data_IF_002132453085
#
_entry.id   IF_002132453085
#
_cell.length_a   1.000
_cell.length_b   1.000
_cell.length_c   1.000
_cell.angle_alpha   90.00
_cell.angle_beta   90.00
_cell.angle_gamma   90.00
#
_symmetry.space_group_name_H-M   'P 1'
#
loop_
_entity.id
_entity.type
_entity.pdbx_description
1 polymer ?
#
# COMPACT_ATOMS: atom_id res chain seq x y z
N UNK A 1 41.01 -15.52 67.68
CA UNK A 1 39.97 -13.96 67.26
C UNK A 1 40.10 -14.14 65.70
N UNK A 2 38.53 -14.18 65.22
CA UNK A 2 38.28 -13.33 63.84
C UNK A 2 39.55 -14.04 62.61
N UNK A 3 38.84 -14.63 61.71
CA UNK A 3 37.52 -14.48 60.38
C UNK A 3 37.41 -15.85 59.98
N UNK A 4 36.13 -15.94 59.71
CA UNK A 4 36.07 -17.19 58.61
C UNK A 4 35.55 -15.91 56.94
N UNK A 5 36.06 -16.86 56.32
CA UNK A 5 35.94 -16.67 55.04
C UNK A 5 35.41 -18.26 53.64
N UNK A 6 34.50 -18.08 53.17
CA UNK A 6 34.24 -19.31 52.63
C UNK A 6 34.51 -19.28 51.73
N UNK A 7 35.03 -20.79 50.92
CA UNK A 7 35.54 -20.97 49.89
C UNK A 7 34.30 -21.55 48.74
N UNK A 8 34.10 -20.50 48.24
CA UNK A 8 32.99 -20.49 46.93
C UNK A 8 33.95 -21.17 45.15
N UNK A 9 33.43 -22.43 45.14
CA UNK A 9 33.72 -22.84 43.97
C UNK A 9 33.22 -21.94 42.71
N UNK A 10 34.15 -21.43 41.67
CA UNK A 10 33.53 -20.74 40.75
C UNK A 10 33.01 -21.52 39.57
N UNK A 11 32.00 -22.00 39.85
CA UNK A 11 31.15 -22.62 38.38
C UNK A 11 31.01 -21.68 37.15
N UNK A 12 31.89 -21.36 36.31
CA UNK A 12 31.11 -20.39 34.82
C UNK A 12 30.20 -20.83 34.58
N UNK A 13 29.07 -20.81 34.90
CA UNK A 13 28.04 -21.03 33.82
C UNK A 13 28.26 -19.94 32.64
N UNK A 14 28.78 -20.22 31.48
CA UNK A 14 28.47 -19.30 30.20
C UNK A 14 27.61 -19.98 29.72
N UNK A 15 26.27 -18.79 30.01
CA UNK A 15 25.13 -19.07 29.88
C UNK A 15 25.55 -17.70 28.63
N UNK A 16 25.49 -18.85 27.00
CA UNK A 16 25.28 -18.44 26.13
C UNK A 16 23.49 -17.71 25.65
N UNK A 17 23.64 -16.34 25.65
CA UNK A 17 22.26 -15.61 25.50
C UNK A 17 22.32 -15.57 23.78
N UNK A 18 21.81 -16.67 23.61
CA UNK A 18 21.72 -16.43 21.90
C UNK A 18 19.99 -15.49 22.25
N UNK A 19 20.92 -14.05 21.81
CA UNK A 19 20.03 -13.40 21.85
C UNK A 19 19.36 -13.73 20.08
N UNK A 20 17.96 -13.90 20.78
CA UNK A 20 16.60 -14.12 19.80
C UNK A 20 16.33 -12.78 19.67
N UNK A 21 17.53 -12.11 18.51
CA UNK A 21 16.44 -10.35 18.09
C UNK A 21 15.63 -10.60 17.61
N UNK A 22 14.22 -10.68 17.94
CA UNK A 22 13.21 -10.05 17.22
C UNK A 22 13.40 -8.92 16.97
N UNK A 23 13.45 -8.11 15.62
CA UNK A 23 13.70 -6.52 15.28
C UNK A 23 12.02 -6.31 15.23
N UNK A 24 12.18 -5.89 17.05
CA UNK A 24 10.34 -5.18 16.85
C UNK A 24 10.92 -3.55 16.36
N UNK A 25 10.39 -3.30 15.37
CA UNK A 25 10.39 -2.33 14.74
C UNK A 25 9.80 -0.69 15.68
N UNK A 26 8.74 -0.82 16.71
CA UNK A 26 8.44 -0.03 17.72
C UNK A 26 9.91 1.27 18.60
N UNK A 27 10.12 2.06 17.84
CA UNK A 27 10.78 2.85 18.58
C UNK A 27 10.53 4.23 18.03
N UNK A 28 9.95 5.16 18.68
CA UNK A 28 9.58 6.56 18.48
C UNK A 28 11.19 7.37 19.02
N UNK A 29 12.39 6.27 18.94
CA UNK A 29 13.81 6.92 19.26
C UNK A 29 14.48 7.35 18.58
N UNK A 30 14.29 6.83 17.28
CA UNK A 30 15.15 7.39 16.59
C UNK A 30 14.21 7.79 15.40
N UNK A 31 14.35 9.07 14.67
CA UNK A 31 14.11 9.87 13.61
C UNK A 31 14.52 9.37 12.55
N UNK A 32 15.11 8.25 12.54
CA UNK A 32 16.26 7.27 11.50
C UNK A 32 16.15 6.45 10.94
N UNK A 33 15.04 5.66 11.01
CA UNK A 33 15.13 4.52 10.50
C UNK A 33 15.42 4.66 8.87
N UNK A 34 16.92 4.35 8.84
CA UNK A 34 17.35 4.23 7.72
C UNK A 34 17.20 2.72 6.81
N UNK A 35 16.30 2.62 5.54
CA UNK A 35 15.66 1.79 4.98
C UNK A 35 16.99 0.63 4.85
N UNK A 36 16.07 -0.27 5.27
CA UNK A 36 16.94 -1.99 5.16
C UNK A 36 17.45 -1.62 3.56
N UNK A 37 18.42 -2.61 3.07
CA UNK A 37 18.37 -2.73 1.33
C UNK A 37 17.60 -3.81 1.29
N UNK A 38 17.46 -4.23 -0.20
CA UNK A 38 16.77 -5.29 -0.96
C UNK A 38 17.33 -6.61 -0.68
N UNK A 39 18.99 -6.72 0.23
CA UNK A 39 20.39 -8.04 0.46
C UNK A 39 19.32 -8.22 1.57
N UNK A 40 19.38 -7.11 2.32
CA UNK A 40 18.92 -7.79 4.06
C UNK A 40 17.55 -7.87 3.98
N UNK A 41 16.59 -7.15 3.22
CA UNK A 41 15.12 -8.66 3.29
C UNK A 41 15.12 -9.62 2.96
N UNK A 42 16.17 -9.64 1.85
CA UNK A 42 16.27 -11.20 1.29
C UNK A 42 17.07 -12.51 2.44
N UNK A 43 18.11 -11.89 2.79
CA UNK A 43 18.61 -12.00 4.11
C UNK A 43 17.61 -12.47 5.14
N UNK A 44 16.34 -11.99 5.41
CA UNK A 44 15.46 -11.73 6.34
C UNK A 44 14.61 -12.74 5.92
N UNK A 45 14.02 -13.12 4.58
CA UNK A 45 13.05 -13.93 4.36
C UNK A 45 14.20 -15.41 4.60
N UNK A 46 15.16 -15.66 3.99
CA UNK A 46 16.03 -16.71 4.01
C UNK A 46 15.69 -17.37 5.35
N UNK A 47 15.80 -16.31 6.69
CA UNK A 47 16.17 -16.46 7.88
C UNK A 47 14.71 -17.42 8.14
N UNK A 48 13.63 -16.51 8.13
CA UNK A 48 12.39 -16.89 8.65
C UNK A 48 11.49 -17.51 7.83
N UNK A 49 12.48 -18.55 6.42
CA UNK A 49 11.55 -19.49 5.74
C UNK A 49 10.58 -18.90 5.12
N UNK A 50 10.24 -17.41 4.92
CA UNK A 50 9.24 -17.14 3.55
C UNK A 50 9.91 -17.18 2.70
N UNK A 51 8.13 -17.84 1.75
CA UNK A 51 8.28 -17.97 0.32
C UNK A 51 8.37 -16.48 -0.77
N UNK A 52 9.92 -15.99 -0.62
CA UNK A 52 10.01 -14.64 -1.29
C UNK A 52 10.60 -15.13 -2.18
N UNK A 53 10.28 -14.70 -3.48
CA UNK A 53 11.30 -14.59 -5.22
C UNK A 53 10.87 -13.31 -5.37
N UNK A 54 12.47 -13.42 -6.24
CA UNK A 54 12.76 -12.61 -7.36
C UNK A 54 12.10 -12.12 -8.54
N UNK A 55 12.11 -10.57 -8.93
CA UNK A 55 11.97 -10.71 -10.38
C UNK A 55 12.99 -9.29 -10.41
N UNK A 56 13.59 -9.69 -11.46
CA UNK A 56 15.25 -8.92 -11.84
C UNK A 56 14.91 -8.36 -12.83
N UNK A 57 15.80 -6.92 -13.68
CA UNK A 57 16.50 -6.93 -14.80
C UNK A 57 17.62 -5.85 -14.52
N UNK A 58 18.28 -5.09 -15.79
CA UNK A 58 19.63 -4.51 -15.25
C UNK A 58 19.13 -3.18 -14.60
N UNK A 59 18.44 -2.87 -14.06
CA UNK A 59 17.82 -1.30 -13.67
C UNK A 59 17.10 -1.41 -12.09
N UNK A 60 16.29 -2.60 -12.01
CA UNK A 60 15.02 -3.07 -11.53
C UNK A 60 15.55 -4.44 -10.49
N UNK A 61 14.90 -4.47 -9.20
CA UNK A 61 14.71 -6.02 -8.41
C UNK A 61 13.26 -5.89 -7.44
N UNK A 62 12.21 -6.81 -7.74
CA UNK A 62 11.71 -6.75 -7.04
C UNK A 62 11.24 -7.94 -6.45
N UNK A 63 11.01 -7.83 -5.06
CA UNK A 63 10.53 -9.50 -4.18
C UNK A 63 8.83 -9.76 -3.92
N UNK A 64 8.60 -10.45 -4.47
CA UNK A 64 7.11 -11.11 -4.38
C UNK A 64 6.86 -12.25 -3.85
N UNK A 65 5.87 -12.78 -3.35
CA UNK A 65 5.27 -13.79 -2.77
C UNK A 65 4.17 -14.25 -2.97
N UNK A 66 4.16 -15.92 -3.46
CA UNK A 66 2.30 -16.43 -4.11
C UNK A 66 2.08 -16.79 -2.75
N UNK A 67 2.37 -17.22 -1.85
CA UNK A 67 1.85 -17.48 -0.53
C UNK A 67 1.07 -16.36 -0.03
N UNK A 68 1.46 -15.05 -0.07
CA UNK A 68 0.85 -13.82 0.16
C UNK A 68 0.62 -13.50 -1.53
N UNK A 69 -0.46 -14.17 -1.66
CA UNK A 69 -1.47 -13.58 -3.02
C UNK A 69 -0.64 -12.62 -4.26
N UNK A 70 0.09 -13.04 -4.34
CA UNK A 70 1.34 -12.36 -5.75
C UNK A 70 1.71 -11.05 -4.95
N UNK A 71 1.54 -10.63 -4.01
CA UNK A 71 2.14 -9.51 -2.81
C UNK A 71 3.58 -9.11 -3.80
N UNK A 72 3.68 -8.05 -3.53
CA UNK A 72 5.29 -7.47 -4.30
C UNK A 72 5.60 -6.98 -2.66
N UNK A 73 6.12 -6.86 -1.78
CA UNK A 73 6.49 -6.78 -0.73
C UNK A 73 7.47 -5.74 -0.78
N UNK A 74 8.43 -5.34 -1.61
CA UNK A 74 9.17 -4.29 -1.75
C UNK A 74 9.82 -4.47 -3.26
N UNK A 75 10.57 -3.01 -3.83
CA UNK A 75 11.19 -2.85 -4.79
C UNK A 75 12.41 -2.25 -4.21
N UNK A 76 13.82 -1.98 -5.70
CA UNK A 76 15.12 -1.70 -5.50
C UNK A 76 15.90 -1.48 -6.61
N UNK A 77 16.45 -0.61 -6.32
CA UNK A 77 17.06 -0.13 -7.78
C UNK A 77 18.20 -1.60 -7.66
N UNK A 78 18.39 -1.66 -8.83
CA UNK A 78 19.20 -3.02 -9.23
C UNK A 78 20.58 -3.15 -8.79
N UNK A 79 20.73 -2.84 -7.93
CA UNK A 79 21.87 -3.50 -6.54
C UNK A 79 21.44 -3.52 -5.50
N UNK A 80 21.60 -5.05 -5.03
CA UNK A 80 21.35 -5.69 -3.65
C UNK A 80 21.60 -4.78 -2.36
N UNK A 81 22.62 -3.46 -2.33
CA UNK A 81 22.83 -2.77 -1.30
C UNK A 81 21.72 -1.68 -1.62
N UNK A 82 20.87 -1.25 -2.52
CA UNK A 82 19.63 -0.55 -2.87
C UNK A 82 19.36 -0.10 -1.49
N UNK A 83 18.55 0.76 -1.14
CA UNK A 83 17.01 0.65 -0.45
C UNK A 83 16.25 -0.25 -0.82
N UNK A 84 15.53 -0.70 0.37
CA UNK A 84 14.23 -1.50 0.37
C UNK A 84 13.29 -0.34 0.39
N UNK A 85 12.38 -0.15 -1.07
CA UNK A 85 11.46 0.76 -0.93
C UNK A 85 10.03 0.85 -0.03
N UNK A 86 9.34 -0.94 -0.51
CA UNK A 86 8.65 -0.82 0.35
C UNK A 86 8.38 -1.36 1.77
N UNK A 87 7.30 -1.04 2.74
CA UNK A 87 7.15 -1.39 3.94
C UNK A 87 6.17 -2.50 4.19
N UNK A 88 6.64 -3.45 4.99
CA UNK A 88 5.91 -4.20 5.18
C UNK A 88 6.57 -4.84 6.82
N UNK A 89 5.08 -5.42 7.86
CA UNK A 89 5.68 -5.64 9.03
C UNK A 89 6.32 -6.93 8.92
N UNK A 90 7.78 -7.07 9.63
CA UNK A 90 8.55 -7.95 9.55
C UNK A 90 8.48 -8.59 10.53
N UNK A 91 7.79 -8.32 11.79
CA UNK A 91 7.25 -8.82 13.05
C UNK A 91 6.71 -10.10 12.87
N UNK A 92 5.43 -9.47 11.80
CA UNK A 92 3.91 -10.28 11.47
C UNK A 92 4.80 -11.51 10.51
N UNK A 93 5.16 -11.12 9.76
CA UNK A 93 5.89 -12.31 8.50
C UNK A 93 6.83 -13.11 8.66
N UNK A 94 7.77 -12.91 9.70
CA UNK A 94 8.83 -13.46 9.97
C UNK A 94 8.30 -14.44 11.55
N UNK A 95 7.68 -13.59 12.37
CA UNK A 95 7.21 -14.87 13.71
C UNK A 95 5.64 -15.69 13.24
N UNK A 96 4.89 -15.65 11.72
CA UNK A 96 4.27 -15.89 11.65
C UNK A 96 3.12 -17.20 12.77
N UNK A 97 3.49 -16.15 14.27
CA UNK A 97 2.05 -16.46 15.34
C UNK A 97 1.04 -15.51 14.75
N UNK A 98 0.46 -14.74 14.00
CA UNK A 98 -0.52 -14.11 14.05
C UNK A 98 -1.57 -14.44 13.13
N UNK A 99 -2.80 -14.21 13.13
CA UNK A 99 -3.76 -14.11 12.69
C UNK A 99 -4.22 -13.55 11.12
N UNK A 100 -3.65 -14.32 9.90
CA UNK A 100 -3.24 -13.17 8.85
C UNK A 100 -4.26 -12.79 8.07
N UNK A 101 -5.81 -12.99 9.05
CA UNK A 101 -7.81 -12.74 8.81
C UNK A 101 -7.60 -11.31 9.10
N UNK A 102 -6.45 -11.15 10.35
CA UNK A 102 -6.29 -9.40 11.51
C UNK A 102 -5.69 -9.32 11.03
N UNK A 103 -4.38 -9.27 10.38
CA UNK A 103 -3.20 -8.73 10.68
C UNK A 103 -2.85 -7.80 9.51
N UNK A 104 -2.11 -6.65 9.62
CA UNK A 104 -1.43 -5.70 8.61
C UNK A 104 -0.43 -6.09 8.29
N UNK A 105 -0.43 -6.71 7.02
CA UNK A 105 1.22 -7.36 6.10
C UNK A 105 1.97 -5.97 5.52
N UNK A 106 1.02 -5.38 5.16
CA UNK A 106 1.95 -4.30 4.30
C UNK A 106 2.53 -4.87 3.07
N UNK A 107 3.06 -3.84 2.08
CA UNK A 107 3.74 -4.44 0.91
C UNK A 107 3.46 -3.38 0.11
N UNK A 108 4.84 -3.35 -1.09
CA UNK A 108 4.72 -2.20 -2.11
C UNK A 108 3.07 -2.05 -2.97
N UNK A 109 3.36 -3.07 -3.09
CA UNK A 109 1.67 -3.76 -4.06
C UNK A 109 0.74 -4.90 -3.56
N UNK A 110 -0.04 -4.84 -3.04
CA UNK A 110 -0.97 -5.60 -2.26
C UNK A 110 -2.63 -5.62 -3.21
N UNK A 111 -3.01 -6.49 -3.80
CA UNK A 111 -3.73 -6.91 -4.21
C UNK A 111 -5.45 -6.89 -2.77
N UNK A 112 -6.41 -5.92 -3.50
CA UNK A 112 -7.75 -6.17 -2.66
C UNK A 112 -8.70 -6.26 -3.64
N UNK A 113 -9.85 -7.02 -2.65
CA UNK A 113 -10.96 -6.62 -3.17
C UNK A 113 -12.05 -5.87 -2.14
N UNK A 114 -13.03 -5.16 -2.67
CA UNK A 114 -13.92 -4.08 -1.57
C UNK A 114 -15.49 -4.81 -2.26
N UNK A 115 -16.34 -4.37 -1.36
CA UNK A 115 -16.12 -3.01 -0.64
C UNK A 115 -15.53 -3.30 1.14
N UNK A 116 -14.53 -2.46 1.54
CA UNK A 116 -14.10 -2.54 2.77
C UNK A 116 -15.08 -1.89 3.95
N UNK A 117 -16.07 -0.69 3.58
CA UNK A 117 -17.10 -0.55 4.20
C UNK A 117 -18.61 -0.53 4.11
N UNK A 118 -19.81 -0.30 4.56
CA UNK A 118 -21.11 0.38 4.43
C UNK A 118 -21.84 -1.34 4.11
N UNK A 119 -22.85 -1.40 4.03
CA UNK A 119 -24.09 -2.67 4.24
C UNK A 119 -23.43 -3.78 3.43
N UNK A 120 -22.60 -3.84 2.16
CA UNK A 120 -22.00 -4.69 1.30
C UNK A 120 -20.70 -4.90 1.63
N UNK A 121 -20.05 -4.65 3.07
CA UNK A 121 -18.74 -4.47 3.18
C UNK A 121 -18.19 -6.19 3.33
N UNK A 122 -17.06 -6.71 2.78
CA UNK A 122 -16.57 -8.16 2.82
C UNK A 122 -15.90 -8.22 3.74
N UNK A 123 -15.84 -7.53 4.43
CA UNK A 123 -14.80 -7.76 5.92
C UNK A 123 -15.70 -8.28 6.99
N UNK A 124 -17.18 -8.06 6.79
CA UNK A 124 -17.95 -8.28 8.54
C UNK A 124 -18.76 -9.29 8.10
N UNK A 125 -18.88 -10.41 9.27
CA UNK A 125 -19.63 -11.05 9.26
C UNK A 125 -21.00 -10.54 9.75
N UNK A 126 -22.47 -11.85 8.80
CA UNK A 126 -23.43 -10.87 8.71
C UNK A 126 -23.64 -10.65 10.10
N UNK A 127 -24.49 -9.33 10.32
CA UNK A 127 -25.04 -8.91 11.68
C UNK A 127 -23.95 -8.33 12.52
N UNK A 128 -22.07 -8.27 12.22
CA UNK A 128 -21.12 -7.95 13.06
C UNK A 128 -21.80 -6.91 13.36
N UNK A 129 -21.10 -6.30 14.53
CA UNK A 129 -20.90 -4.77 14.47
C UNK A 129 -19.40 -4.53 13.81
N UNK A 130 -19.52 -3.07 13.02
CA UNK A 130 -18.45 -2.77 12.26
C UNK A 130 -16.81 -2.07 13.07
N UNK A 131 -16.37 -3.20 13.70
CA UNK A 131 -15.33 -2.45 14.59
C UNK A 131 -14.06 -3.22 13.95
N UNK A 132 -12.85 -2.58 14.62
CA UNK A 132 -11.41 -3.58 13.66
C UNK A 132 -11.77 -5.45 14.89
N UNK A 133 -12.15 -5.57 16.17
CA UNK A 133 -11.64 -7.06 16.25
C UNK A 133 -12.71 -7.54 15.52
N UNK A 134 -14.34 -7.72 14.96
CA UNK A 134 -14.33 -8.03 14.45
C UNK A 134 -14.16 -8.34 12.90
N UNK A 135 -13.47 -6.94 12.18
CA UNK A 135 -12.85 -7.13 10.85
C UNK A 135 -12.27 -8.32 10.32
N UNK A 136 -12.49 -9.01 9.58
CA UNK A 136 -11.22 -10.20 9.40
C UNK A 136 -11.61 -10.06 7.24
N UNK A 137 -10.47 -9.96 6.77
CA UNK A 137 -9.83 -9.80 5.53
C UNK A 137 -10.54 -11.42 5.00
N UNK A 138 -11.19 -11.32 3.94
CA UNK A 138 -11.38 -12.48 3.15
C UNK A 138 -9.83 -13.71 2.74
N UNK A 139 -10.37 -14.99 2.95
CA UNK A 139 -9.28 -15.42 2.77
C UNK A 139 -8.53 -15.52 1.51
N UNK A 140 -9.37 -14.98 0.36
CA UNK A 140 -8.31 -14.82 -1.00
C UNK A 140 -7.33 -14.00 -0.90
N UNK A 141 -7.57 -13.07 0.11
CA UNK A 141 -6.96 -11.91 0.71
C UNK A 141 -5.59 -11.65 1.49
N UNK A 142 -5.78 -13.27 2.49
CA UNK A 142 -5.10 -13.19 3.86
C UNK A 142 -4.62 -14.64 3.49
N UNK A 143 -4.66 -15.85 3.62
CA UNK A 143 -4.49 -17.01 4.02
C UNK A 143 -4.52 -17.93 2.66
N UNK A 144 -5.20 -17.80 1.70
CA UNK A 144 -5.11 -18.50 0.78
C UNK A 144 -3.73 -18.37 -0.24
N UNK A 145 -2.95 -19.31 -0.03
CA UNK A 145 -2.16 -19.08 -1.29
C UNK A 145 -2.32 -19.38 -3.17
N UNK A 146 -1.98 -18.16 -3.32
CA UNK A 146 -2.40 -17.82 -5.25
C UNK A 146 -1.59 -18.89 -6.16
N UNK A 147 -2.27 -19.81 -6.91
CA UNK A 147 -1.43 -20.48 -7.85
C UNK A 147 -0.33 -19.82 -8.52
N UNK A 148 1.13 -20.22 -8.97
CA UNK A 148 1.90 -19.49 -9.88
C UNK A 148 1.35 -20.05 -11.44
N UNK A 149 0.49 -19.41 -12.20
CA UNK A 149 0.78 -20.11 -13.17
C UNK A 149 2.01 -19.91 -14.43
N UNK A 150 2.85 -18.85 -14.25
CA UNK A 150 3.84 -18.61 -15.30
C UNK A 150 4.90 -17.50 -14.21
N UNK A 151 6.54 -17.80 -15.28
CA UNK A 151 6.93 -17.12 -14.63
C UNK A 151 8.63 -16.76 -15.80
N UNK A 152 8.64 -15.48 -15.55
CA UNK A 152 9.82 -15.15 -16.47
C UNK A 152 10.64 -14.37 -15.36
N UNK A 153 12.00 -13.94 -15.98
CA UNK A 153 12.71 -12.89 -15.56
C UNK A 153 12.60 -12.09 -14.74
N UNK A 154 11.31 -11.13 -15.91
CA UNK A 154 10.87 -9.85 -15.31
C UNK A 154 9.32 -10.09 -15.51
N UNK A 155 8.83 -11.32 -15.44
CA UNK A 155 7.21 -11.33 -14.99
C UNK A 155 6.51 -12.44 -14.30
N UNK A 156 5.59 -12.28 -13.76
CA UNK A 156 5.27 -13.36 -12.82
C UNK A 156 3.71 -13.48 -12.42
N UNK A 157 2.99 -14.55 -13.22
CA UNK A 157 1.05 -14.74 -13.38
C UNK A 157 0.62 -15.49 -12.36
N UNK A 158 -0.19 -15.02 -11.77
CA UNK A 158 -0.80 -16.21 -9.95
C UNK A 158 -2.33 -16.35 -10.44
N UNK A 159 -2.89 -17.06 -10.65
CA UNK A 159 -4.31 -17.02 -10.21
C UNK A 159 -4.89 -17.96 -9.06
N UNK A 160 -6.03 -17.65 -8.91
CA UNK A 160 -6.73 -18.19 -7.35
C UNK A 160 -8.57 -17.94 -7.50
N UNK A 161 -8.56 -18.80 -7.02
CA UNK A 161 -10.40 -18.97 -7.29
C UNK A 161 -10.74 -19.12 -5.90
N UNK A 162 -11.73 -18.08 -5.45
CA UNK A 162 -12.03 -18.20 -3.86
C UNK A 162 -13.48 -17.51 -3.79
N UNK A 163 -13.73 -17.64 -3.01
CA UNK A 163 -15.30 -16.97 -2.15
C UNK A 163 -15.03 -16.13 -1.61
N UNK A 164 -15.95 -15.08 -1.73
CA UNK A 164 -15.90 -14.13 -0.77
C UNK A 164 -17.72 -13.74 0.13
N UNK A 165 -17.53 -13.61 1.08
CA UNK A 165 -19.23 -13.03 1.91
C UNK A 165 -18.92 -11.49 2.04
N UNK A 166 -20.34 -10.82 1.49
CA UNK A 166 -20.62 -9.86 2.22
C UNK A 166 -21.25 -9.81 3.99
N UNK A 167 -21.17 -8.57 4.22
CA UNK A 167 -22.47 -8.40 5.48
C UNK A 167 -23.53 -8.81 5.23
N UNK A 168 -24.34 -8.83 4.09
CA UNK A 168 -25.48 -9.61 4.08
C UNK A 168 -25.61 -11.08 3.71
N UNK A 169 -24.83 -11.65 3.68
CA UNK A 169 -24.88 -12.56 3.78
C UNK A 169 -24.47 -13.49 2.53
N UNK A 170 -24.69 -12.49 0.83
CA UNK A 170 -24.07 -13.08 -0.59
C UNK A 170 -22.98 -13.34 -0.70
N UNK A 171 -22.98 -14.48 -1.52
CA UNK A 171 -22.16 -15.09 -1.53
C UNK A 171 -21.49 -14.56 -3.02
N UNK A 172 -20.42 -14.84 -3.38
CA UNK A 172 -19.22 -14.58 -4.20
C UNK A 172 -18.33 -15.26 -4.72
N UNK A 173 -18.55 -16.11 -6.06
CA UNK A 173 -17.27 -17.43 -6.19
C UNK A 173 -16.84 -16.45 -7.01
N UNK A 174 -15.50 -16.07 -7.37
CA UNK A 174 -14.91 -15.20 -7.90
C UNK A 174 -13.28 -16.29 -8.29
N UNK A 175 -12.99 -15.58 -9.20
CA UNK A 175 -11.85 -15.64 -10.01
C UNK A 175 -10.92 -14.35 -9.84
N UNK A 176 -9.30 -14.42 -9.40
CA UNK A 176 -8.84 -13.73 -9.37
C UNK A 176 -7.33 -14.18 -10.07
N UNK A 177 -7.23 -13.30 -10.91
CA UNK A 177 -6.24 -13.25 -11.88
C UNK A 177 -4.93 -11.85 -11.44
N UNK A 178 -3.91 -12.03 -11.33
CA UNK A 178 -2.42 -10.96 -11.27
C UNK A 178 -1.21 -11.14 -12.30
N UNK A 179 -0.78 -10.83 -12.75
CA UNK A 179 0.50 -10.54 -13.01
C UNK A 179 0.80 -9.16 -12.88
N UNK A 180 2.38 -9.60 -12.61
CA UNK A 180 3.45 -8.59 -11.74
C UNK A 180 4.21 -8.62 -12.84
N UNK A 181 4.80 -7.81 -13.98
CA UNK A 181 5.61 -7.25 -14.72
C UNK A 181 6.52 -5.82 -14.48
N UNK A 182 8.13 -6.42 -14.48
CA UNK A 182 8.96 -5.09 -14.52
C UNK A 182 8.90 -4.27 -15.89
N UNK A 183 9.27 -3.40 -15.41
CA UNK A 183 9.59 -2.25 -16.31
C UNK A 183 10.96 -1.61 -17.21
N UNK A 184 11.20 -1.67 -18.48
CA UNK A 184 12.32 -1.27 -18.44
C UNK A 184 12.01 0.22 -18.58
N UNK A 185 13.91 1.08 -18.62
CA UNK A 185 13.51 2.33 -19.01
C UNK A 185 12.75 3.21 -19.97
N UNK A 186 13.21 1.85 -20.96
CA UNK A 186 12.44 2.40 -22.72
C UNK A 186 10.63 2.26 -22.24
N UNK A 187 10.41 1.60 -21.63
CA UNK A 187 8.72 1.40 -21.28
C UNK A 187 8.17 2.77 -20.34
N UNK A 188 8.83 2.56 -19.31
CA UNK A 188 8.85 4.18 -18.43
C UNK A 188 8.86 5.45 -19.47
N UNK A 189 9.37 5.44 -20.53
CA UNK A 189 9.86 6.62 -21.34
C UNK A 189 8.61 6.70 -22.37
N UNK A 190 8.28 5.66 -22.55
CA UNK A 190 7.06 5.74 -23.36
C UNK A 190 5.49 5.68 -22.86
N UNK A 191 5.54 5.54 -21.45
CA UNK A 191 4.10 5.17 -20.49
C UNK A 191 4.23 7.10 -20.28
N UNK A 192 5.09 7.41 -19.83
CA UNK A 192 5.22 8.89 -19.43
C UNK A 192 5.58 9.59 -20.29
N UNK A 193 5.95 9.50 -21.68
CA UNK A 193 5.94 10.63 -22.60
C UNK A 193 7.01 11.31 -22.33
N UNK A 194 8.05 11.37 -21.88
CA UNK A 194 9.52 11.77 -21.77
C UNK A 194 10.38 11.13 -21.56
N UNK A 195 11.89 11.36 -21.58
CA UNK A 195 12.99 10.48 -21.56
C UNK A 195 13.43 10.87 -20.36
N UNK A 196 13.85 9.57 -19.73
CA UNK A 196 14.12 9.35 -18.60
C UNK A 196 15.63 9.32 -18.44
N UNK A 197 16.31 10.59 -17.82
CA UNK A 197 17.53 10.82 -17.94
C UNK A 197 18.64 9.64 -16.84
N UNK A 198 19.84 9.03 -18.36
CA UNK A 198 20.90 7.96 -17.66
C UNK A 198 21.15 8.04 -16.15
N UNK A 199 21.29 8.78 -15.85
CA UNK A 199 22.00 9.63 -14.55
C UNK A 199 20.42 9.34 -13.23
N UNK A 200 19.53 9.10 -13.30
CA UNK A 200 18.64 8.69 -12.78
C UNK A 200 18.44 7.04 -12.43
N UNK A 201 19.23 7.00 -11.19
CA UNK A 201 18.38 5.56 -11.56
C UNK A 201 17.06 5.16 -11.07
N UNK A 202 16.14 4.11 -11.45
CA UNK A 202 15.06 3.71 -11.73
C UNK A 202 14.72 2.33 -11.38
N UNK A 203 13.55 2.16 -10.43
CA UNK A 203 13.11 0.48 -10.33
C UNK A 203 11.44 1.23 -10.74
N UNK A 204 10.93 0.00 -11.88
CA UNK A 204 9.45 0.23 -11.90
C UNK A 204 9.12 -0.87 -12.34
N UNK A 205 7.95 -0.97 -11.71
CA UNK A 205 6.87 -2.72 -12.54
C UNK A 205 5.31 -1.82 -12.68
N UNK A 206 4.45 -2.62 -12.86
CA UNK A 206 3.33 -2.73 -13.16
C UNK A 206 2.65 -4.07 -12.47
N UNK A 207 1.40 -3.80 -11.99
CA UNK A 207 0.03 -4.61 -11.64
C UNK A 207 -0.85 -4.95 -12.47
N UNK A 208 -1.30 -5.78 -13.47
CA UNK A 208 -2.25 -6.21 -13.72
C UNK A 208 -3.11 -7.10 -13.09
N UNK A 209 -4.33 -6.43 -12.44
CA UNK A 209 -5.11 -7.76 -11.62
C UNK A 209 -6.59 -7.71 -12.46
N UNK A 210 -7.11 -8.51 -12.60
CA UNK A 210 -8.63 -9.30 -13.35
C UNK A 210 -9.30 -9.64 -12.28
N UNK A 211 -10.10 -9.59 -11.85
CA UNK A 211 -11.59 -10.38 -11.21
C UNK A 211 -12.85 -10.75 -11.90
N UNK A 212 -13.09 -12.22 -12.22
CA UNK A 212 -14.10 -12.57 -13.03
C UNK A 212 -14.97 -13.34 -12.33
N UNK A 213 -16.62 -12.92 -12.63
CA UNK A 213 -17.54 -13.67 -11.67
C UNK A 213 -17.51 -15.14 -12.06
N UNK A 214 -17.20 -15.89 -11.07
CA UNK A 214 -17.53 -17.53 -11.58
C UNK A 214 -18.43 -18.31 -11.15
N UNK A 215 -19.91 -16.85 -10.41
CA UNK A 215 -20.54 -17.63 -9.78
C UNK A 215 -21.71 -18.30 -11.07
N UNK A 216 -22.83 -18.65 -10.50
CA UNK A 216 -24.09 -18.68 -10.91
C UNK A 216 -24.88 -17.53 -11.55
N UNK A 217 -24.86 -16.59 -10.33
CA UNK A 217 -25.29 -15.29 -10.76
C UNK A 217 -24.90 -14.11 -10.81
N UNK A 218 -25.76 -13.00 -11.34
CA UNK A 218 -25.19 -11.66 -11.88
C UNK A 218 -24.97 -11.01 -10.71
N UNK A 219 -23.61 -9.94 -10.25
CA UNK A 219 -23.56 -8.93 -9.56
C UNK A 219 -24.58 -8.06 -9.46
N UNK A 220 -24.95 -7.27 -8.38
CA UNK A 220 -26.21 -6.42 -8.74
C UNK A 220 -25.86 -5.66 -7.10
N UNK A 221 -26.15 -4.07 -7.65
CA UNK A 221 -26.55 -3.32 -6.67
C UNK A 221 -27.11 -3.47 -5.10
N UNK A 222 -28.46 -4.61 -5.60
CA UNK A 222 -29.01 -4.97 -4.88
C UNK A 222 -28.97 -5.93 -3.47
N UNK A 223 -27.76 -6.63 -3.98
CA UNK A 223 -27.53 -8.28 -3.56
C UNK A 223 -25.80 -7.52 -3.09
N UNK A 224 -25.17 -6.68 -3.22
CA UNK A 224 -23.76 -6.43 -3.59
C UNK A 224 -22.94 -6.56 -4.69
N UNK A 225 -21.80 -5.30 -4.97
CA UNK A 225 -21.01 -5.65 -5.97
C UNK A 225 -19.42 -5.94 -5.30
N UNK A 226 -18.59 -6.02 -6.51
CA UNK A 226 -17.08 -5.77 -5.93
C UNK A 226 -16.75 -5.11 -6.36
N UNK A 227 -15.38 -4.28 -6.37
CA UNK A 227 -14.28 -4.14 -6.40
C UNK A 227 -13.05 -4.16 -6.09
N UNK A 228 -12.23 -3.61 -7.08
CA UNK A 228 -10.29 -4.23 -6.78
C UNK A 228 -9.85 -3.05 -5.98
N UNK A 229 -8.75 -3.57 -5.71
CA UNK A 229 -8.00 -2.01 -5.20
C UNK A 229 -6.43 -2.55 -5.14
N UNK A 230 -5.82 -1.54 -5.38
CA UNK A 230 -3.88 -2.28 -5.11
C UNK A 230 -3.86 -1.21 -4.09
N UNK A 231 -3.24 -1.68 -2.71
CA UNK A 231 -2.20 -1.20 -1.81
C UNK A 231 -1.10 -0.84 -1.33
N UNK A 232 -0.36 0.31 -1.84
CA UNK A 232 1.08 0.50 -1.75
C UNK A 232 1.27 1.15 -0.77
N UNK A 233 1.92 0.26 0.13
CA UNK A 233 2.86 1.18 1.81
C UNK A 233 4.20 1.01 1.37
N UNK A 234 4.67 2.22 2.02
CA UNK A 234 6.39 2.84 2.19
C UNK A 234 6.03 3.59 3.62
N UNK A 235 7.60 3.25 3.46
CA UNK A 235 8.35 3.30 5.16
C UNK A 235 7.98 5.40 5.21
N UNK A 236 7.36 5.38 6.23
CA UNK A 236 6.87 6.91 6.34
C UNK A 236 7.83 8.02 7.06
N UNK A 237 8.38 9.03 7.04
CA UNK A 237 9.42 10.06 7.98
C UNK A 237 9.35 11.14 7.92
N UNK A 238 9.56 11.97 8.46
CA UNK A 238 9.14 13.85 9.07
C UNK A 238 9.32 14.07 7.50
N UNK A 239 10.03 14.18 6.34
CA UNK A 239 10.36 14.45 5.46
C UNK A 239 9.07 13.87 4.30
N UNK A 240 8.73 12.76 4.04
CA UNK A 240 7.56 12.30 3.47
C UNK A 240 6.19 13.67 3.25
N UNK A 241 5.76 13.59 1.69
CA UNK A 241 5.22 13.94 0.98
C UNK A 241 3.94 13.75 0.51
N UNK A 242 2.61 13.29 0.40
CA UNK A 242 2.08 12.68 -0.98
C UNK A 242 1.46 14.25 -1.63
N UNK A 243 0.99 13.87 -3.22
CA UNK A 243 0.88 14.87 -4.25
C UNK A 243 0.02 14.47 -4.81
N UNK A 244 -1.51 14.58 -5.03
CA UNK A 244 -2.80 14.01 -5.78
C UNK A 244 -3.06 15.06 -6.42
N UNK A 245 -3.24 15.11 -7.78
CA UNK A 245 -3.40 16.20 -8.75
C UNK A 245 -4.74 15.63 -8.82
N UNK A 246 -5.36 16.87 -9.19
CA UNK A 246 -6.78 16.37 -9.21
C UNK A 246 -7.06 18.11 -9.84
N UNK A 247 -8.64 17.14 -10.79
CA UNK A 247 -9.42 18.16 -11.78
C UNK A 247 -9.85 19.48 -10.98
N UNK A 248 -9.96 20.53 -11.04
CA UNK A 248 -10.18 21.86 -10.50
C UNK A 248 -11.39 22.34 -11.51
N UNK A 249 -12.28 22.55 -10.64
CA UNK A 249 -13.52 23.04 -10.35
C UNK A 249 -14.88 23.04 -9.76
N UNK A 250 -15.98 23.24 -10.04
CA UNK A 250 -17.09 23.06 -8.73
C UNK A 250 -17.48 22.32 -8.19
N UNK A 251 -17.41 22.13 -6.71
CA UNK A 251 -17.62 20.92 -5.83
C UNK A 251 -19.20 20.33 -5.90
N UNK A 252 -20.10 21.72 -6.78
CA UNK A 252 -21.72 20.76 -6.82
C UNK A 252 -21.48 19.76 -8.12
N UNK A 253 -20.57 19.84 -9.04
CA UNK A 253 -20.44 19.35 -10.24
C UNK A 253 -19.60 17.70 -10.30
N UNK A 254 -18.40 17.98 -9.55
CA UNK A 254 -17.38 16.93 -9.24
C UNK A 254 -16.84 16.19 -7.80
N UNK A 255 -17.86 17.16 -7.11
CA UNK A 255 -17.59 16.68 -5.53
C UNK A 255 -16.92 17.45 -4.91
N UNK A 256 -16.71 17.25 -3.51
CA UNK A 256 -15.45 17.64 -2.76
C UNK A 256 -13.94 17.85 -3.50
N UNK A 257 -13.09 18.56 -3.30
CA UNK A 257 -11.59 17.99 -3.84
C UNK A 257 -11.03 17.03 -2.86
N UNK A 258 -11.05 16.85 -1.60
CA UNK A 258 -10.62 16.04 -0.70
C UNK A 258 -11.72 15.87 0.47
N UNK A 259 -11.68 14.26 0.44
CA UNK A 259 -13.03 13.89 1.47
C UNK A 259 -12.25 13.13 2.91
N UNK A 260 -12.91 13.33 3.75
CA UNK A 260 -12.43 13.01 5.13
C UNK A 260 -13.10 11.54 5.44
N UNK A 261 -12.78 10.46 4.53
CA UNK A 261 -13.49 9.45 5.03
C UNK A 261 -12.75 8.54 5.66
N UNK A 262 -11.62 8.45 6.11
CA UNK A 262 -11.03 7.24 6.13
C UNK A 262 -10.73 7.02 7.51
N UNK A 263 -10.52 8.18 8.42
CA UNK A 263 -10.74 8.46 9.94
C UNK A 263 -11.07 9.64 10.67
N UNK A 264 -11.63 10.09 11.58
CA UNK A 264 -11.68 11.46 12.17
C UNK A 264 -10.27 12.49 11.61
N UNK A 265 -10.71 13.46 11.21
CA UNK A 265 -10.10 14.77 10.99
C UNK A 265 -10.65 15.78 11.62
N UNK A 266 -11.65 14.95 12.41
CA UNK A 266 -12.72 15.79 13.96
C UNK A 266 -11.80 15.24 15.13
N UNK A 267 -10.28 15.56 15.16
CA UNK A 267 -9.73 15.70 16.44
C UNK A 267 -9.20 17.45 16.58
N UNK A 268 -10.00 18.57 15.58
CA UNK A 268 -9.56 20.02 15.89
C UNK A 268 -8.69 20.25 14.52
N UNK A 269 -8.41 20.03 13.66
CA UNK A 269 -7.59 19.98 12.89
C UNK A 269 -9.03 21.12 10.99
N UNK A 270 -8.83 21.67 11.80
CA UNK A 270 -9.40 22.50 10.21
C UNK A 270 -8.73 21.79 8.79
N UNK A 271 -9.87 21.51 7.68
CA UNK A 271 -9.26 22.01 6.74
C UNK A 271 -8.57 22.63 6.23
N UNK A 272 -7.44 23.19 5.82
CA UNK A 272 -6.10 23.62 5.84
C UNK A 272 -5.02 24.13 6.88
N UNK A 273 -4.64 22.80 7.51
CA UNK A 273 -3.73 23.02 8.44
C UNK A 273 -2.11 22.44 7.74
N UNK A 274 -1.15 22.56 8.29
CA UNK A 274 0.38 22.21 8.10
C UNK A 274 0.26 20.59 7.37
N UNK A 275 -0.75 19.31 7.55
CA UNK A 275 -0.93 18.51 6.91
C UNK A 275 -1.49 18.24 5.96
N UNK A 276 -2.84 18.73 5.58
CA UNK A 276 -3.54 18.90 4.14
C UNK A 276 -3.42 20.32 3.60
N UNK A 277 -2.92 20.37 2.53
CA UNK A 277 -3.03 21.75 1.48
C UNK A 277 -3.54 21.08 0.71
N UNK A 278 -5.03 21.75 0.14
CA UNK A 278 -5.56 21.97 -0.88
C UNK A 278 -4.88 22.88 -1.57
N UNK A 279 -4.05 22.92 -2.80
CA UNK A 279 -3.52 24.12 -3.96
C UNK A 279 -4.20 24.00 -5.15
N UNK A 280 -3.94 24.70 -5.89
CA UNK A 280 -4.81 25.00 -6.82
C UNK A 280 -5.03 24.00 -8.01
N UNK A 281 -3.94 23.23 -8.32
CA UNK A 281 -3.81 21.58 -8.99
C UNK A 281 -3.46 20.84 -8.18
N UNK A 282 -3.35 20.30 -7.84
CA UNK A 282 -2.77 19.13 -6.05
C UNK A 282 -3.03 19.37 -4.82
N UNK A 283 -3.46 18.42 -4.42
CA UNK A 283 -3.66 17.92 -2.53
C UNK A 283 -2.61 17.92 -2.14
N UNK A 284 -1.52 18.42 -1.15
CA UNK A 284 -0.43 17.89 -0.33
C UNK A 284 -1.11 17.47 0.60
N UNK A 285 -0.31 15.75 0.91
CA UNK A 285 -1.13 15.52 2.63
C UNK A 285 0.47 14.47 3.06
N UNK A 286 0.64 14.83 4.44
CA UNK A 286 1.65 14.45 5.39
C UNK A 286 1.57 13.02 5.95
N UNK A 287 2.73 12.53 5.09
CA UNK A 287 2.86 11.06 5.57
C UNK A 287 4.32 10.81 6.42
N UNK A 288 4.25 11.61 7.41
CA UNK A 288 5.86 11.33 8.64
C UNK A 288 4.94 10.20 9.99
N UNK A 289 4.40 9.36 9.23
CA UNK A 289 4.42 8.22 10.67
C UNK A 289 3.75 8.72 12.05
N UNK A 290 3.50 10.43 12.04
CA UNK A 290 2.90 10.49 13.53
C UNK A 290 1.24 10.72 13.87
N UNK A 291 0.71 10.59 12.75
CA UNK A 291 -1.08 11.23 13.18
C UNK A 291 -1.90 10.14 12.09
N UNK A 292 -2.54 9.84 12.87
CA UNK A 292 -3.28 8.27 12.01
C UNK A 292 -4.47 9.61 11.17
N UNK A 293 -3.88 9.48 9.70
CA UNK A 293 -5.04 10.32 9.20
C UNK A 293 -5.01 9.76 7.79
N UNK A 294 -6.07 10.46 6.85
CA UNK A 294 -5.98 10.12 5.66
C UNK A 294 -7.16 11.03 4.60
N UNK A 295 -6.99 10.93 3.62
CA UNK A 295 -7.56 11.60 2.27
C UNK A 295 -7.86 10.92 1.55
N UNK A 296 -9.31 11.10 1.02
CA UNK A 296 -10.29 10.61 -0.33
C UNK A 296 -9.69 11.60 -1.41
N UNK A 297 -9.66 11.03 -2.75
CA UNK A 297 -10.58 11.69 -4.14
C UNK A 297 -11.21 10.65 -4.94
N UNK A 298 -12.30 11.39 -4.93
CA UNK A 298 -13.03 10.80 -6.18
C UNK A 298 -12.52 10.66 -7.12
N UNK A 299 -13.20 9.57 -8.44
CA UNK A 299 -13.24 9.19 -9.17
C UNK A 299 -13.39 10.61 -10.55
N UNK A 300 -14.52 11.52 -10.07
CA UNK A 300 -14.60 12.43 -10.79
C UNK A 300 -13.53 14.02 -10.62
N UNK A 301 -12.65 13.40 -9.09
CA UNK A 301 -11.55 14.39 -9.35
C UNK A 301 -9.96 14.10 -9.69
N UNK A 302 -9.82 12.53 -9.68
CA UNK A 302 -8.62 12.16 -9.77
C UNK A 302 -8.47 11.82 -11.08
N UNK A 303 -7.18 12.55 -11.37
CA UNK A 303 -5.85 12.66 -12.75
C UNK A 303 -5.50 11.35 -12.74
N UNK A 304 -5.71 10.14 -12.00
CA UNK A 304 -5.33 8.86 -11.89
C UNK A 304 -3.84 8.66 -11.70
N UNK A 305 -2.73 9.66 -10.73
CA UNK A 305 -1.82 9.77 -10.66
C UNK A 305 -1.58 10.08 -9.26
N UNK A 306 -0.93 9.82 -8.20
CA UNK A 306 -0.44 9.83 -7.21
C UNK A 306 1.44 10.07 -6.90
N UNK A 307 1.94 10.90 -6.45
CA UNK A 307 3.23 11.25 -6.00
C UNK A 307 3.82 10.87 -4.76
N UNK A 308 4.70 10.61 -4.34
CA UNK A 308 5.50 10.87 -2.95
C UNK A 308 6.59 11.46 -3.33
N UNK A 309 7.16 12.07 -2.26
CA UNK A 309 8.71 12.31 -2.26
C UNK A 309 9.05 11.91 -0.74
N UNK A 310 9.93 10.92 -0.60
CA UNK A 310 10.84 11.07 0.58
C UNK A 310 12.56 12.05 0.24
N UNK A 311 12.03 13.08 1.23
CA UNK A 311 12.79 14.17 0.74
C UNK A 311 14.80 13.64 1.69
N UNK A 312 14.56 12.85 2.59
CA UNK A 312 15.55 12.07 3.26
C UNK A 312 16.18 11.33 2.89
N UNK A 313 15.52 10.44 1.95
CA UNK A 313 15.78 8.99 1.08
C UNK A 313 16.03 9.85 -0.56
N UNK A 314 15.72 10.85 -1.04
CA UNK A 314 15.87 11.66 -2.35
C UNK A 314 15.27 10.59 -2.91
N UNK A 315 14.17 10.00 -2.91
CA UNK A 315 13.41 8.95 -3.94
C UNK A 315 11.75 9.76 -3.98
N UNK A 316 11.99 9.79 -5.45
CA UNK A 316 10.28 9.88 -6.11
C UNK A 316 9.87 9.10 -6.36
N UNK A 317 8.64 8.99 -5.74
CA UNK A 317 7.62 7.35 -6.55
C UNK A 317 6.20 8.06 -6.79
N UNK A 318 6.15 7.21 -8.34
CA UNK A 318 4.80 7.94 -8.31
C UNK A 318 3.93 6.53 -9.04
N UNK A 319 2.70 6.78 -8.70
CA UNK A 319 1.72 5.50 -8.64
C UNK A 319 0.95 6.21 -9.53
N UNK A 320 0.66 5.65 -10.85
CA UNK A 320 -0.45 5.64 -11.71
C UNK A 320 -1.20 4.53 -11.86
N UNK A 321 -2.75 4.94 -11.85
CA UNK A 321 -3.74 3.23 -12.98
C UNK A 321 -4.65 4.22 -13.46
N UNK A 322 -5.22 3.07 -14.51
CA UNK A 322 -5.67 3.48 -15.46
C UNK A 322 -7.10 3.70 -15.27
N UNK A 323 -7.30 5.07 -15.15
CA UNK A 323 -8.83 5.65 -15.07
C UNK A 323 -9.83 5.40 -15.73
N UNK A 324 -10.80 4.14 -15.63
CA UNK A 324 -11.91 4.16 -16.45
C UNK A 324 -12.26 5.56 -17.24
N UNK A 325 -12.91 5.78 -18.61
CA UNK A 325 -13.60 6.00 -19.39
C UNK A 325 -14.73 6.60 -18.82
N UNK A 326 -15.59 7.58 -18.65
CA UNK A 326 -16.71 8.38 -18.15
C UNK A 326 -17.01 8.13 -16.64
N UNK A 327 -18.26 8.42 -16.35
CA UNK A 327 -18.25 8.84 -14.81
C UNK A 327 -18.99 7.28 -14.46
N UNK A 328 -18.09 6.43 -13.40
CA UNK A 328 -18.20 5.40 -12.87
C UNK A 328 -18.28 5.63 -11.47
N UNK A 329 -19.55 4.27 -10.94
CA UNK A 329 -19.74 3.98 -9.60
C UNK A 329 -18.54 3.74 -8.80
N UNK A 330 -18.11 4.19 -7.21
CA UNK A 330 -16.78 3.80 -6.28
C UNK A 330 -17.23 3.67 -5.43
N UNK A 331 -16.51 2.31 -4.14
CA UNK A 331 -17.45 2.38 -3.14
C UNK A 331 -17.05 3.41 -2.18
N UNK A 332 -17.42 3.84 -0.96
CA UNK A 332 -15.99 4.88 -0.14
C UNK A 332 -15.39 3.57 0.72
N UNK A 333 -14.58 3.92 1.11
CA UNK A 333 -13.39 3.43 1.52
C UNK A 333 -13.78 3.43 2.95
N UNK A 334 -14.73 4.44 3.28
CA UNK A 334 -15.08 4.57 4.72
C UNK A 334 -15.96 3.46 5.51
N UNK A 335 -15.45 3.16 6.61
CA UNK A 335 -17.19 2.07 7.70
C UNK A 335 -18.16 2.94 8.29
N UNK A 336 -18.07 3.97 8.58
CA UNK A 336 -18.72 4.61 9.25
C UNK A 336 -19.42 5.44 8.71
N UNK A 337 -19.74 5.60 6.80
CA UNK A 337 -20.25 5.81 6.07
C UNK A 337 -21.37 4.92 5.16
N UNK A 338 -22.42 4.63 5.72
CA UNK A 338 -22.91 3.73 4.62
C UNK A 338 -23.78 4.65 3.54
N UNK A 339 -24.28 5.83 4.10
CA UNK A 339 -24.84 6.69 3.20
C UNK A 339 -24.77 7.40 2.11
N UNK A 340 -23.10 6.77 1.61
CA UNK A 340 -22.85 7.51 0.45
C UNK A 340 -22.89 6.84 -0.86
N UNK A 341 -23.76 5.99 -1.13
CA UNK A 341 -24.04 5.06 -2.12
C UNK A 341 -22.55 4.64 -2.82
N UNK A 342 -22.74 5.09 -4.53
CA UNK A 342 -21.54 5.10 -5.04
C UNK A 342 -20.83 6.03 -5.30
N UNK A 343 -20.44 6.75 -4.12
CA UNK A 343 -19.65 8.07 -4.96
C UNK A 343 -18.30 8.01 -4.10
N UNK A 344 -17.61 7.19 -4.04
CA UNK A 344 -16.38 6.24 -3.42
C UNK A 344 -15.20 6.84 -3.84
N UNK A 345 -14.02 6.52 -3.75
CA UNK A 345 -12.76 6.98 -3.98
C UNK A 345 -12.37 6.67 -5.12
N UNK A 346 -11.56 7.01 -6.00
CA UNK A 346 -10.42 6.24 -6.96
C UNK A 346 -8.83 6.35 -6.32
N UNK A 347 -8.70 7.56 -5.24
CA UNK A 347 -7.40 7.59 -4.72
C UNK A 347 -7.68 7.57 -3.59
N UNK A 348 -7.00 6.95 -2.59
CA UNK A 348 -6.86 7.45 -0.79
C UNK A 348 -5.39 7.07 -0.50
N UNK A 349 -5.03 7.76 0.16
CA UNK A 349 -3.86 7.86 0.82
C UNK A 349 -4.17 8.10 2.55
N UNK A 350 -3.19 6.83 3.25
CA UNK A 350 -3.32 7.34 4.86
C UNK A 350 -1.96 6.93 5.60
N UNK A 351 -2.48 8.11 6.56
CA UNK A 351 -0.41 8.03 7.47
C UNK A 351 -0.94 7.36 7.85
N UNK A 352 0.08 6.05 8.93
CA UNK A 352 -0.63 5.58 9.77
C UNK A 352 0.28 6.43 10.75
N UNK A 353 -0.30 6.55 12.25
CA UNK A 353 0.75 6.64 13.23
C UNK A 353 -0.37 6.67 15.04
N UNK A 354 0.24 7.15 16.00
CA UNK A 354 -0.77 6.66 17.00
C UNK A 354 -2.04 6.95 16.75
N UNK A 355 -2.54 6.76 17.38
CA UNK A 355 -4.17 6.95 17.24
C UNK A 355 -5.21 7.68 18.58
N UNK A 356 -4.00 7.50 19.47
CA UNK A 356 -3.98 8.81 20.39
C UNK A 356 -2.77 9.37 21.24
N UNK A 357 -2.55 10.60 21.80
CA UNK A 357 -1.54 11.03 22.54
C UNK A 357 -0.67 10.08 23.34
N UNK A 358 -0.99 9.59 23.85
CA UNK A 358 -0.61 9.06 25.11
C UNK A 358 -0.27 6.89 24.55
N UNK A 359 -0.79 6.79 22.79
CA UNK A 359 -0.02 5.17 22.45
C UNK A 359 1.21 5.63 21.98
N UNK A 360 2.43 5.18 22.26
CA UNK A 360 4.11 5.75 21.82
C UNK A 360 4.23 4.60 20.61
N UNK A 361 3.19 3.34 20.35
CA UNK A 361 3.52 2.15 19.04
C UNK A 361 2.64 2.14 18.41
N UNK A 362 3.13 2.35 16.95
CA UNK A 362 2.24 2.44 15.79
C UNK A 362 3.74 1.89 14.77
N UNK A 363 3.62 1.20 14.04
CA UNK A 363 4.02 1.14 12.64
C UNK A 363 3.97 2.07 11.90
N UNK A 364 5.50 2.84 11.20
CA UNK A 364 5.51 4.31 11.02
C UNK A 364 5.44 3.89 9.31
N UNK A 365 4.40 3.66 9.28
CA UNK A 365 4.27 3.56 7.06
C UNK A 365 2.98 4.95 6.62
N UNK A 366 2.95 5.09 5.29
CA UNK A 366 1.63 5.38 5.02
C UNK A 366 1.42 4.55 3.41
N UNK A 367 -0.28 4.35 3.26
CA UNK A 367 -0.92 3.79 2.22
C UNK A 367 -1.11 4.86 1.09
N UNK A 368 -0.95 4.34 -0.05
CA UNK A 368 -1.53 5.04 -1.36
C UNK A 368 -2.22 3.56 -1.83
N UNK A 369 -3.57 3.82 -2.58
CA UNK A 369 -4.61 3.24 -2.50
C UNK A 369 -4.72 3.40 -3.39
N UNK A 370 -5.04 2.71 -5.12
CA UNK A 370 -5.82 2.61 -5.90
C UNK A 370 -6.88 2.28 -6.11
N UNK A 371 -7.96 2.45 -6.45
CA UNK A 371 -9.11 1.63 -7.10
C UNK A 371 -9.73 1.14 -7.99
N UNK A 372 -10.51 0.27 -8.51
CA UNK A 372 -11.73 0.06 -9.74
C UNK A 372 -12.91 0.82 -9.78
N UNK A 373 -13.46 0.51 -10.30
CA UNK A 373 -15.39 1.11 -9.55
C UNK A 373 -15.70 -0.28 -9.37
N UNK A 374 -16.82 0.23 -9.07
CA UNK A 374 -17.94 -0.66 -8.61
C UNK A 374 -18.99 -1.16 -9.50
N UNK A 375 -18.49 -2.31 -9.75
CA UNK A 375 -19.51 -3.06 -11.01
C UNK A 375 -20.60 -3.94 -11.07
N UNK A 376 -21.68 -3.98 -11.78
CA UNK A 376 -22.45 -4.79 -12.00
C UNK A 376 -21.63 -5.67 -12.67
N UNK A 377 -21.81 -6.93 -12.60
CA UNK A 377 -20.92 -7.96 -13.13
C UNK A 377 -21.75 -9.19 -13.67
N UNK A 378 -22.21 -9.39 -14.85
CA UNK A 378 -22.80 -10.66 -15.39
C UNK A 378 -21.90 -11.59 -15.39
N UNK A 379 -22.26 -12.73 -14.94
CA UNK A 379 -22.07 -14.10 -15.01
C UNK A 379 -20.78 -14.29 -15.96
N UNK A 380 -19.29 -14.74 -15.68
CA UNK A 380 -18.74 -15.22 -16.81
C UNK A 380 -17.74 -14.14 -17.54
N UNK A 381 -18.17 -12.59 -17.18
CA UNK A 381 -17.53 -11.42 -17.46
C UNK A 381 -16.58 -10.82 -16.32
N UNK A 382 -15.25 -10.03 -16.59
CA UNK A 382 -14.50 -9.81 -15.58
C UNK A 382 -14.29 -8.12 -15.60
N UNK A 383 -13.82 -7.86 -14.58
CA UNK A 383 -13.43 -6.47 -14.80
C UNK A 383 -11.78 -6.26 -14.45
N UNK A 384 -10.99 -5.46 -14.72
CA UNK A 384 -9.76 -4.83 -14.70
C UNK A 384 -9.29 -3.77 -13.66
N UNK A 385 -8.15 -3.83 -12.96
CA UNK A 385 -7.06 -2.93 -12.52
C UNK A 385 -6.01 -2.77 -13.04
N UNK A 386 -5.48 -1.75 -13.40
CA UNK A 386 -3.71 -2.18 -13.37
C UNK A 386 -3.38 -0.44 -12.89
N UNK A 387 -2.04 -1.16 -11.77
CA UNK A 387 -1.14 0.29 -11.07
C UNK A 387 -0.01 0.24 -11.99
N UNK A 388 0.75 1.25 -11.83
CA UNK A 388 1.81 1.51 -11.97
C UNK A 388 2.76 2.15 -11.15
N UNK A 389 3.89 1.61 -10.67
CA UNK A 389 4.72 2.38 -9.82
C UNK A 389 5.84 2.44 -10.57
N UNK A 390 6.71 3.46 -9.99
CA UNK A 390 8.21 4.16 -10.65
C UNK A 390 8.22 4.91 -9.25
N UNK A 391 9.78 4.42 -9.65
CA UNK A 391 10.82 4.92 -8.29
C UNK A 391 11.90 5.66 -8.47
N UNK A 392 12.55 6.63 -8.43
CA UNK A 392 13.39 7.46 -9.03
C UNK A 392 14.30 8.09 -7.97
N UNK A 393 15.82 8.00 -8.62
CA UNK A 393 16.46 8.26 -7.14
C UNK A 393 17.67 8.78 -8.02
N UNK A 394 18.12 9.99 -7.42
CA UNK A 394 19.33 10.71 -8.40
C UNK A 394 19.29 11.99 -7.89
N UNK A 395 20.26 13.00 -8.81
CA UNK A 395 20.49 14.75 -8.16
C UNK A 395 18.92 15.47 -8.11
N UNK A 396 18.95 16.06 -7.12
CA UNK A 396 17.78 17.56 -6.84
C UNK A 396 17.43 17.48 -8.51
N UNK A 397 18.32 18.45 -9.54
CA UNK A 397 17.84 18.55 -10.53
C UNK A 397 17.71 17.64 -11.33
N UNK A 398 17.72 16.79 -11.47
CA UNK A 398 16.99 15.39 -12.13
C UNK A 398 15.96 15.46 -11.78
N UNK A 399 15.37 14.87 -10.42
CA UNK A 399 13.97 14.99 -10.12
C UNK A 399 13.44 15.87 -9.99
N UNK A 400 14.18 17.25 -10.10
CA UNK A 400 13.09 18.44 -10.04
C UNK A 400 12.76 18.41 -11.30
N UNK A 401 13.37 18.54 -12.23
CA UNK A 401 13.15 18.26 -14.04
C UNK A 401 11.80 17.47 -14.13
N UNK A 402 12.25 16.02 -13.47
CA UNK A 402 11.02 14.80 -14.06
C UNK A 402 9.94 15.23 -13.36
N UNK A 403 9.69 15.55 -11.97
CA UNK A 403 8.52 16.16 -11.35
C UNK A 403 8.34 17.09 -12.39
N UNK A 404 8.24 18.39 -12.42
CA UNK A 404 7.78 19.22 -12.73
C UNK A 404 7.49 19.25 -14.00
N UNK A 405 7.80 18.32 -14.95
CA UNK A 405 7.42 17.40 -16.29
C UNK A 405 6.29 17.02 -16.81
N UNK A 406 6.35 16.35 -15.74
CA UNK A 406 4.60 15.12 -15.54
C UNK A 406 3.46 15.79 -15.02
N UNK A 407 3.80 16.87 -13.95
CA UNK A 407 3.08 17.24 -12.76
C UNK A 407 3.20 18.77 -12.61
N UNK A 408 3.77 19.44 -13.31
CA UNK A 408 4.11 20.97 -12.77
C UNK A 408 4.59 21.54 -11.58
N UNK A 409 4.58 20.36 -10.74
CA UNK A 409 5.09 20.63 -9.44
C UNK A 409 6.60 20.14 -8.92
N UNK A 410 7.61 21.84 -9.26
CA UNK A 410 9.18 21.24 -8.35
C UNK A 410 8.95 20.71 -6.86
N UNK A 411 10.21 20.14 -7.08
CA UNK A 411 11.29 19.37 -6.15
C UNK A 411 11.26 20.42 -4.32
N UNK A 412 11.00 22.30 -5.17
CA UNK A 412 11.10 22.57 -4.09
C UNK A 412 9.88 22.73 -3.27
N UNK A 413 8.25 22.68 -4.05
CA UNK A 413 7.37 22.48 -3.36
C UNK A 413 6.98 20.63 -2.81
N UNK A 414 8.01 19.58 -3.70
CA UNK A 414 7.95 18.75 -2.93
C UNK A 414 8.58 18.77 -1.30
N UNK A 415 9.32 19.69 -1.19
CA UNK A 415 9.94 19.67 0.03
C UNK A 415 9.65 20.27 1.60
N UNK A 416 8.38 21.29 1.31
CA UNK A 416 7.74 21.93 2.19
C UNK A 416 7.48 20.78 3.46
N UNK A 417 8.63 21.87 4.19
CA UNK A 417 9.07 21.12 5.65
C UNK A 417 7.50 20.86 6.55
#
# INVERSE_FOLDING_TARGET
MKKIVLWFISILAVALISSCGVVKEGTLKNDESKLWSIGQEMSFFSKYGVDAKVLRNDESMLIYSPTYQGRVFTSAFGDENAPSIGWFNREAVGLRQVNLRNTLIGGEDVFAIGPEGGDCSIFFEQGALFTEENRKLPEILSTQAWKLVSRSKTQVRFECEGKVVNALGKKFDVKAEREVSLLSRTDVSKILGIEIPMNLKLVAFQSMNKLTNVGSDNWSEQYGMLNMGVKSYFNANKTVNTFVPFRPGDASKLGDVVRDNVFDTASGGTLGGERVAVLDDYIRFKCDGRHMSGIGVSARRSEGIVLSYDDKNSILTMIFYIKPSGNRAYFPVSWRNSQAGFDGDAISVFNNGPASKNIYYADMFYEISTHSPALNLVKGRSQFHLQRTFHFHGSEYDLDLLAYKLTGISLKQLRVK
#
